data_IF_968439287071
#
_entry.id   IF_968439287071
#
_cell.length_a   1.000
_cell.length_b   1.000
_cell.length_c   1.000
_cell.angle_alpha   90.00
_cell.angle_beta   90.00
_cell.angle_gamma   90.00
#
_symmetry.space_group_name_H-M   'P 1'
#
loop_
_entity.id
_entity.type
_entity.pdbx_description
1 polymer ?
#
# COMPACT_ATOMS: atom_id res chain seq x y z
N UNK A 1 -7.25 -12.92 -11.16
CA UNK A 1 -8.19 -12.27 -10.08
C UNK A 1 -7.71 -10.65 -10.03
N UNK A 2 -6.55 -11.01 -9.57
CA UNK A 2 -5.72 -9.67 -9.69
C UNK A 2 -4.91 -9.98 -10.95
N UNK A 3 -4.63 -8.56 -11.87
CA UNK A 3 -3.98 -8.31 -13.18
C UNK A 3 -2.36 -7.71 -12.79
N UNK A 4 -2.39 -7.39 -13.90
CA UNK A 4 -0.45 -6.75 -13.86
C UNK A 4 -1.02 -5.29 -14.42
N UNK A 5 -1.73 -4.57 -14.40
CA UNK A 5 -2.10 -3.13 -14.57
C UNK A 5 -2.25 -2.60 -12.88
N UNK A 6 -3.21 -3.32 -12.46
CA UNK A 6 -4.21 -2.71 -10.80
C UNK A 6 -2.81 -2.01 -10.00
N UNK A 7 -2.96 -1.14 -9.28
CA UNK A 7 -1.83 -0.98 -8.15
C UNK A 7 -2.40 -1.99 -7.15
N UNK A 8 -1.43 -2.47 -6.41
CA UNK A 8 -1.37 -3.41 -5.50
C UNK A 8 -0.71 -2.60 -4.52
N UNK A 9 -1.04 -3.17 -3.17
CA UNK A 9 -0.38 -2.87 -2.09
C UNK A 9 0.63 -3.75 -1.35
N UNK A 10 1.62 -4.28 -1.70
CA UNK A 10 2.50 -5.35 -1.60
C UNK A 10 2.91 -5.47 -0.54
N UNK A 11 2.97 -5.95 0.80
CA UNK A 11 3.35 -5.88 1.67
C UNK A 11 5.07 -6.08 1.73
N UNK A 12 6.57 -5.92 2.05
CA UNK A 12 7.79 -5.92 1.60
C UNK A 12 8.27 -7.00 1.68
N UNK A 13 7.50 -8.17 2.23
CA UNK A 13 8.14 -9.67 2.22
C UNK A 13 8.07 -9.88 0.70
N UNK A 14 6.83 -9.76 0.09
CA UNK A 14 5.75 -10.52 -0.68
C UNK A 14 6.36 -10.10 -2.28
N UNK A 15 7.15 -9.47 -2.61
CA UNK A 15 7.64 -8.94 -3.39
C UNK A 15 7.89 -9.59 -4.76
N UNK A 16 8.97 -10.23 -4.39
CA UNK A 16 9.67 -11.33 -5.07
C UNK A 16 8.81 -12.44 -5.73
N UNK A 17 7.42 -12.89 -4.93
CA UNK A 17 7.01 -13.93 -4.97
C UNK A 17 6.18 -13.34 -5.93
N UNK A 18 5.53 -12.13 -5.77
CA UNK A 18 4.62 -11.58 -7.17
C UNK A 18 5.47 -10.79 -8.09
N UNK A 19 6.22 -10.69 -9.07
CA UNK A 19 6.70 -9.78 -9.56
C UNK A 19 6.05 -9.38 -10.40
N UNK A 20 4.85 -9.74 -10.93
CA UNK A 20 4.08 -9.27 -12.33
C UNK A 20 2.85 -8.29 -11.73
N UNK A 21 2.33 -8.12 -10.51
CA UNK A 21 2.12 -7.44 -9.66
C UNK A 21 2.73 -6.03 -9.53
N UNK A 22 2.13 -4.91 -9.88
CA UNK A 22 2.75 -3.82 -9.77
C UNK A 22 2.10 -3.17 -8.68
N UNK A 23 3.36 -2.68 -7.60
CA UNK A 23 3.34 -1.62 -6.43
C UNK A 23 2.45 -0.86 -6.74
N UNK A 24 1.34 -0.09 -5.79
CA UNK A 24 0.96 1.11 -6.52
C UNK A 24 1.91 2.50 -6.44
N UNK A 25 1.90 3.48 -7.34
CA UNK A 25 2.55 4.66 -7.74
C UNK A 25 2.67 5.48 -6.70
N UNK A 26 3.74 6.57 -6.46
CA UNK A 26 3.27 7.68 -5.92
C UNK A 26 4.27 9.13 -6.90
N UNK A 27 3.72 9.83 -6.68
CA UNK A 27 3.99 11.45 -7.40
C UNK A 27 3.75 12.78 -6.65
N UNK A 28 4.59 13.23 -6.29
CA UNK A 28 4.38 14.73 -6.24
C UNK A 28 4.32 14.68 -4.55
N UNK A 29 3.76 14.10 -4.05
CA UNK A 29 4.15 13.81 -2.55
C UNK A 29 2.85 13.16 -2.08
N UNK A 30 1.47 12.71 -3.37
CA UNK A 30 0.57 12.00 -3.16
C UNK A 30 0.64 10.32 -3.69
N UNK A 31 -0.35 9.60 -3.15
CA UNK A 31 -0.36 8.09 -3.26
C UNK A 31 -1.13 7.55 -4.30
N UNK A 32 -0.80 6.91 -5.31
CA UNK A 32 -1.70 5.89 -5.90
C UNK A 32 -2.46 4.90 -4.53
N UNK A 33 -3.75 5.14 -5.82
CA UNK A 33 -5.32 4.38 -3.97
C UNK A 33 -4.79 2.62 -4.61
N UNK A 34 -4.33 1.81 -4.15
CA UNK A 34 -3.85 0.71 -3.92
C UNK A 34 -5.71 0.11 -3.38
N UNK A 35 -5.94 -0.96 -4.88
CA UNK A 35 -7.19 -1.83 -4.90
C UNK A 35 -7.30 -2.94 -4.27
N UNK A 36 -5.96 -3.65 -4.30
CA UNK A 36 -5.35 -5.02 -3.82
C UNK A 36 -4.40 -4.98 -2.64
N UNK A 37 -3.78 -5.63 -1.63
CA UNK A 37 -3.35 -6.28 -0.89
C UNK A 37 -2.76 -7.45 -0.76
N UNK A 38 -1.65 -7.90 -0.88
CA UNK A 38 -1.22 -9.35 -0.74
C UNK A 38 -0.35 -9.35 0.48
N UNK A 39 -0.60 -10.04 1.36
CA UNK A 39 0.16 -10.33 2.35
C UNK A 39 0.82 -11.49 3.00
N UNK A 40 2.11 -11.89 3.61
CA UNK A 40 2.56 -13.07 3.95
C UNK A 40 1.35 -13.75 5.05
N UNK A 41 2.04 -14.99 4.90
CA UNK A 41 1.14 -16.06 5.87
C UNK A 41 1.41 -15.53 7.57
N UNK A 42 0.29 -15.32 8.53
CA UNK A 42 -0.35 -14.98 9.62
C UNK A 42 0.84 -14.67 10.66
N UNK A 43 2.23 -15.11 10.60
CA UNK A 43 2.76 -14.96 11.39
C UNK A 43 4.04 -14.41 11.11
N UNK A 44 4.38 -14.29 8.94
CA UNK A 44 4.90 -13.46 8.79
C UNK A 44 4.31 -11.67 8.65
N UNK A 45 3.19 -11.96 8.53
CA UNK A 45 2.46 -10.56 8.87
C UNK A 45 2.22 -9.90 10.22
N UNK A 46 2.21 -10.74 11.26
CA UNK A 46 1.88 -10.11 12.62
C UNK A 46 2.97 -9.32 12.96
N UNK A 47 4.52 -10.28 12.65
CA UNK A 47 5.95 -9.91 12.89
C UNK A 47 6.64 -8.57 12.06
N UNK A 48 6.14 -8.46 11.36
CA UNK A 48 6.54 -7.67 10.16
C UNK A 48 5.90 -6.58 9.56
N UNK A 49 4.80 -6.33 9.37
CA UNK A 49 3.42 -5.14 8.99
C UNK A 49 3.77 -4.13 9.80
N UNK A 50 4.46 -4.59 11.12
CA UNK A 50 4.69 -2.93 11.98
C UNK A 50 6.28 -1.94 11.32
N UNK A 51 7.00 -2.75 10.47
CA UNK A 51 7.44 -1.78 9.16
C UNK A 51 6.73 -0.88 8.50
N UNK A 52 5.99 -0.99 8.55
CA UNK A 52 4.44 -0.13 7.65
C UNK A 52 3.54 0.61 8.52
N UNK A 53 3.74 0.71 9.85
CA UNK A 53 2.59 1.13 10.68
C UNK A 53 2.33 2.68 10.51
N UNK A 54 1.30 3.10 11.26
CA UNK A 54 1.63 4.54 10.83
C UNK A 54 2.65 5.51 11.81
N UNK A 55 3.29 4.54 12.85
CA UNK A 55 3.99 5.16 13.37
C UNK A 55 5.33 5.46 12.82
N UNK A 56 6.05 4.54 11.62
CA UNK A 56 6.63 4.23 11.07
C UNK A 56 6.13 5.24 9.61
N UNK A 57 5.47 5.92 9.50
CA UNK A 57 4.97 6.73 8.20
C UNK A 57 4.90 6.15 7.05
N UNK A 58 4.79 4.51 7.61
CA UNK A 58 4.84 3.46 6.36
C UNK A 58 2.76 3.43 5.99
N UNK A 59 2.47 2.85 4.66
CA UNK A 59 1.30 2.71 3.99
C UNK A 59 -0.08 2.29 4.57
N UNK A 60 0.44 1.32 5.40
CA UNK A 60 -0.30 1.03 6.54
C UNK A 60 -1.09 2.37 6.69
N UNK A 61 -0.85 3.17 7.55
CA UNK A 61 -1.40 4.56 8.15
C UNK A 61 -2.05 5.31 7.07
N UNK A 62 -1.86 5.39 5.86
CA UNK A 62 -2.45 6.18 4.97
C UNK A 62 -3.78 5.16 4.67
N UNK A 63 -3.81 3.66 4.14
CA UNK A 63 -4.21 3.19 3.76
C UNK A 63 -5.80 2.58 4.89
N UNK A 64 -5.09 2.78 6.28
CA UNK A 64 -6.40 2.23 7.49
C UNK A 64 -7.35 3.66 7.57
N UNK A 65 -7.01 4.31 6.87
CA UNK A 65 -7.83 6.10 6.98
C UNK A 65 -8.91 6.09 5.61
N UNK A 66 -8.50 5.60 4.61
CA UNK A 66 -8.88 5.58 3.34
C UNK A 66 -9.45 4.37 2.80
N UNK A 67 -9.50 2.81 3.76
CA UNK A 67 -9.96 2.14 3.08
C UNK A 67 -10.59 0.87 3.93
N UNK A 68 -11.61 0.55 3.54
CA UNK A 68 -11.83 -0.88 4.59
C UNK A 68 -10.86 -2.06 3.51
N UNK A 69 -10.39 -2.87 4.55
CA UNK A 69 -10.16 -4.21 3.97
C UNK A 69 -11.21 -5.38 4.10
N UNK A 70 -11.31 -6.14 3.17
CA UNK A 70 -12.37 -6.97 2.62
C UNK A 70 -11.27 -8.86 2.03
N UNK A 71 -10.77 -9.53 3.31
CA UNK A 71 -10.24 -10.60 2.87
C UNK A 71 -11.22 -11.89 1.82
N UNK A 72 -10.06 -12.23 0.70
CA UNK A 72 -10.93 -12.89 0.05
C UNK A 72 -10.08 -14.51 0.02
N UNK A 73 -11.24 -15.18 0.06
CA UNK A 73 -11.07 -16.58 0.29
C UNK A 73 -10.22 -17.13 -1.27
N UNK A 74 -8.81 -17.55 -1.00
CA UNK A 74 -7.70 -17.71 -1.65
C UNK A 74 -6.94 -18.97 -1.41
N UNK A 75 -6.24 -20.08 -1.78
CA UNK A 75 -5.93 -21.45 -1.78
C UNK A 75 -4.87 -21.50 -2.54
N UNK A 76 -3.68 -22.15 -1.73
CA UNK A 76 -2.20 -22.38 -2.51
C UNK A 76 -2.98 -23.85 -3.33
N UNK A 77 -2.16 -23.90 -4.54
CA UNK A 77 -2.90 -25.00 -5.22
C UNK A 77 -2.05 -26.44 -5.06
N UNK A 78 -2.33 -27.42 -4.98
CA UNK A 78 -1.93 -28.43 -4.70
C UNK A 78 -1.73 -28.83 -3.38
N UNK A 79 -1.69 -27.48 -2.35
CA UNK A 79 -1.04 -27.78 -0.82
C UNK A 79 -2.44 -26.87 0.13
N UNK A 80 -3.61 -27.61 0.45
CA UNK A 80 -4.89 -27.02 0.72
C UNK A 80 -4.25 -26.60 2.55
N UNK A 81 -3.71 -27.20 3.19
CA UNK A 81 -3.27 -26.75 4.50
C UNK A 81 -2.59 -26.23 4.77
N UNK A 82 -1.69 -25.53 3.43
CA UNK A 82 -0.72 -24.24 4.04
C UNK A 82 -1.30 -23.23 4.00
N UNK A 83 -0.78 -22.19 4.51
CA UNK A 83 -1.31 -20.80 5.09
C UNK A 83 -0.14 -20.14 4.01
N UNK A 84 -0.25 -19.72 2.72
CA UNK A 84 0.41 -18.87 1.30
C UNK A 84 0.85 -17.65 2.14
N UNK A 85 -0.51 -17.13 2.65
CA UNK A 85 -0.58 -15.43 3.08
C UNK A 85 -2.00 -15.00 2.92
N UNK A 86 -2.24 -14.07 2.75
CA UNK A 86 -3.41 -13.30 2.05
C UNK A 86 -3.66 -12.44 0.96
N UNK A 87 -4.75 -12.48 0.90
CA UNK A 87 -5.70 -11.68 -0.64
C UNK A 87 -6.24 -10.71 0.42
N UNK A 88 -6.25 -9.16 0.36
CA UNK A 88 -7.18 -8.73 0.50
C UNK A 88 -7.95 -7.06 -0.81
N UNK A 89 -9.28 -7.02 -0.34
CA UNK A 89 -9.58 -6.26 -1.47
C UNK A 89 -9.57 -5.08 -0.64
N UNK A 90 -9.21 -3.74 -1.15
CA UNK A 90 -9.31 -2.89 -0.37
C UNK A 90 -10.54 -1.61 -1.23
N UNK A 91 -11.19 -1.44 -0.75
CA UNK A 91 -12.27 -0.43 -1.11
C UNK A 91 -12.74 0.94 -0.42
N UNK A 92 -12.48 2.00 -1.26
CA UNK A 92 -12.42 3.23 -0.23
C UNK A 92 -13.66 3.64 0.57
N UNK A 93 -13.76 4.38 1.74
CA UNK A 93 -15.02 4.94 2.36
C UNK A 93 -16.08 5.74 1.55
N UNK A 94 -15.68 6.14 0.91
CA UNK A 94 -16.51 7.00 -0.47
C UNK A 94 -16.00 6.88 -1.45
N UNK A 95 -16.34 5.72 -2.76
CA UNK A 95 -16.56 5.10 -3.45
C UNK A 95 -16.64 6.15 -4.88
N UNK A 96 -17.74 7.69 -4.39
CA UNK A 96 -17.95 8.52 -5.42
C UNK A 96 -16.68 9.48 -5.66
N UNK A 97 -15.53 9.45 -4.89
CA UNK A 97 -14.62 10.56 -4.75
C UNK A 97 -13.68 10.17 -5.87
N UNK A 98 -13.06 10.95 -6.58
CA UNK A 98 -12.05 11.29 -7.55
C UNK A 98 -10.79 11.92 -6.83
N UNK A 99 -9.42 10.86 -7.52
CA UNK A 99 -8.17 11.54 -7.49
C UNK A 99 -8.39 13.23 -7.47
N UNK A 100 -7.93 13.84 -6.73
CA UNK A 100 -7.46 15.47 -6.84
C UNK A 100 -6.35 16.00 -8.34
N UNK A 101 -6.91 17.02 -8.67
CA UNK A 101 -6.26 17.90 -9.69
C UNK A 101 -5.11 18.82 -9.01
N UNK A 102 -4.13 17.89 -9.27
CA UNK A 102 -2.72 19.16 -8.56
C UNK A 102 -2.07 20.25 -9.61
N UNK A 103 -2.26 21.14 -9.07
CA UNK A 103 -1.48 22.63 -9.63
C UNK A 103 -0.03 22.62 -8.69
N UNK A 104 0.75 22.50 -9.85
CA UNK A 104 2.26 22.44 -9.88
C UNK A 104 2.76 23.80 -10.31
N UNK A 105 4.27 24.13 -9.46
CA UNK A 105 5.10 25.02 -9.96
C UNK A 105 6.41 24.65 -9.70
N UNK A 106 7.33 25.46 -10.70
CA UNK A 106 8.54 25.49 -10.30
C UNK A 106 9.51 26.52 -9.65
N UNK A 107 10.19 26.41 -8.93
CA UNK A 107 10.85 27.49 -8.05
C UNK A 107 11.90 27.26 -7.63
N UNK A 108 13.19 28.32 -7.63
CA UNK A 108 14.69 28.03 -7.14
C UNK A 108 14.36 27.60 -5.95
N UNK A 109 15.60 27.07 -5.28
CA UNK A 109 15.47 27.46 -3.70
C UNK A 109 17.30 26.79 -3.38
N UNK A 110 17.61 27.23 -1.81
CA UNK A 110 19.23 27.95 -1.46
C UNK A 110 19.32 26.10 -0.97
N UNK A 111 20.36 25.65 -1.26
CA UNK A 111 21.10 24.21 -0.68
C UNK A 111 20.90 24.07 1.07
N UNK A 112 20.57 25.18 1.27
CA UNK A 112 20.13 25.51 2.77
C UNK A 112 18.56 25.45 3.20
N UNK A 113 17.81 25.38 2.40
CA UNK A 113 16.63 25.93 2.65
C UNK A 113 15.97 24.73 2.79
N UNK A 114 14.81 24.62 3.97
CA UNK A 114 13.51 24.27 4.60
C UNK A 114 12.62 24.82 4.52
N UNK A 115 11.50 24.05 4.17
CA UNK A 115 10.15 24.50 3.74
C UNK A 115 9.65 24.95 5.44
N UNK A 116 9.88 23.79 6.21
CA UNK A 116 9.23 23.31 7.48
C UNK A 116 9.82 22.17 7.84
N UNK A 117 9.71 22.54 9.49
CA UNK A 117 10.07 20.86 10.18
C UNK A 117 9.60 19.42 9.77
N UNK A 118 10.07 17.87 9.86
CA UNK A 118 9.38 17.01 9.38
C UNK A 118 8.48 16.85 10.81
N UNK A 119 7.31 16.48 10.95
CA UNK A 119 6.45 16.24 11.48
C UNK A 119 6.72 14.68 11.78
N UNK A 120 7.16 14.38 13.27
CA UNK A 120 7.27 13.36 13.98
C UNK A 120 6.14 12.89 15.24
N UNK A 121 5.43 11.98 15.07
CA UNK A 121 4.31 11.93 16.27
C UNK A 121 3.56 13.09 16.85
#
# INVERSE_FOLDING_TARGET
MVGAADPVFLDWLVGLAFPCQRPFGHQYGVDETPKWRILPDRFGAEANSPVMDHNGGGPLGITELLMRATTVASYLKDDWFRDWGALQRLTPYYPDAQPADLNLGTVTRSGLWSPAPLRRG
#
